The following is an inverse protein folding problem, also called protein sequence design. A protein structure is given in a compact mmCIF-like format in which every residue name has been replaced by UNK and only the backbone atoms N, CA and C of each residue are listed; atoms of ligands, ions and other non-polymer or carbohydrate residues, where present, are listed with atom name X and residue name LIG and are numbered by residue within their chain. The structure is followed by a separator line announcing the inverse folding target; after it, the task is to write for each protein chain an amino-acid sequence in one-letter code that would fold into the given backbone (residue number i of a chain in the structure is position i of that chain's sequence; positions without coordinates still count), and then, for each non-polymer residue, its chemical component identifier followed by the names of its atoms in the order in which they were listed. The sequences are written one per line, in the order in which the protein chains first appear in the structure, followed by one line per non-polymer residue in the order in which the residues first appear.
data_IF_354449554885
#
_entry.id   IF_354449554885
#
_cell.length_a   1.000
_cell.length_b   1.000
_cell.length_c   1.000
_cell.angle_alpha   90.00
_cell.angle_beta   90.00
_cell.angle_gamma   90.00
#
_symmetry.space_group_name_H-M   'P 1'
#
loop_
_entity.id
_entity.type
_entity.pdbx_description
1 polymer ?
#
# COMPACT_ATOMS: atom_id res chain seq x y z
N UNK A 1 -35.34 30.01 35.59
CA UNK A 1 -34.25 29.17 35.60
C UNK A 1 -33.96 28.97 34.25
N UNK A 2 -32.45 29.36 34.27
CA UNK A 2 -31.99 29.39 33.54
C UNK A 2 -30.43 28.45 33.73
N UNK A 3 -29.67 27.58 32.53
CA UNK A 3 -28.45 26.74 32.88
C UNK A 3 -28.76 25.09 33.28
N UNK A 4 -27.87 24.19 33.27
CA UNK A 4 -26.53 24.24 31.70
C UNK A 4 -26.36 22.81 31.41
N UNK A 5 -25.62 22.82 30.03
CA UNK A 5 -25.24 21.58 29.63
C UNK A 5 -24.14 20.69 30.69
N UNK A 6 -24.12 18.89 30.44
CA UNK A 6 -23.30 18.08 31.11
C UNK A 6 -23.08 17.16 29.83
N UNK A 7 -21.45 17.01 29.21
CA UNK A 7 -20.59 15.83 29.02
C UNK A 7 -21.37 14.83 28.86
N UNK A 8 -20.46 14.63 27.46
CA UNK A 8 -20.24 13.39 26.81
C UNK A 8 -19.94 12.39 28.10
N UNK A 9 -20.82 11.13 27.74
CA UNK A 9 -19.89 10.15 28.84
C UNK A 9 -19.79 8.89 28.63
N UNK A 10 -18.60 8.42 27.91
CA UNK A 10 -18.18 7.12 27.76
C UNK A 10 -18.90 6.08 28.36
N UNK A 11 -19.47 4.94 27.89
CA UNK A 11 -20.11 3.77 28.53
C UNK A 11 -19.24 3.10 27.93
N UNK A 12 -18.32 2.51 28.90
CA UNK A 12 -17.50 0.62 28.15
C UNK A 12 -18.85 -0.28 28.98
N UNK A 13 -19.28 -0.36 27.72
CA UNK A 13 -20.42 -1.68 27.75
C UNK A 13 -19.22 -3.08 27.77
N UNK A 14 -19.39 -3.23 29.29
CA UNK A 14 -18.14 -4.71 29.99
C UNK A 14 -18.69 -5.49 30.01
N UNK A 15 -18.94 -6.57 28.70
CA UNK A 15 -19.93 -7.88 28.42
C UNK A 15 -19.77 -8.83 29.89
N UNK A 16 -19.23 -8.37 30.80
CA UNK A 16 -19.05 -9.22 31.91
C UNK A 16 -19.70 -9.82 32.93
N UNK A 17 -21.12 -9.76 33.00
CA UNK A 17 -21.84 -9.88 34.11
C UNK A 17 -23.38 -10.20 33.35
N UNK A 18 -23.76 -10.51 32.13
CA UNK A 18 -24.86 -10.56 31.55
C UNK A 18 -25.45 -12.55 31.23
N UNK A 19 -26.21 -12.78 31.63
CA UNK A 19 -27.22 -13.98 31.82
C UNK A 19 -27.36 -14.56 29.81
N UNK A 20 -27.39 -16.00 29.56
CA UNK A 20 -27.77 -16.39 28.12
C UNK A 20 -28.07 -15.18 27.55
N UNK A 21 -29.33 -14.50 27.13
CA UNK A 21 -29.95 -13.30 26.63
C UNK A 21 -28.72 -12.37 26.81
N UNK A 22 -28.30 -11.68 26.91
CA UNK A 22 -27.05 -10.63 26.67
C UNK A 22 -26.42 -10.87 26.20
N UNK A 23 -25.98 -12.51 25.61
CA UNK A 23 -25.25 -12.50 25.06
C UNK A 23 -25.65 -12.32 23.24
N UNK A 24 -27.13 -13.03 23.23
CA UNK A 24 -27.65 -12.46 22.27
C UNK A 24 -27.45 -11.31 21.82
N UNK A 25 -28.08 -10.14 23.02
CA UNK A 25 -27.79 -8.56 22.17
C UNK A 25 -26.29 -8.27 21.74
N UNK A 26 -25.07 -9.06 22.56
CA UNK A 26 -24.30 -8.39 22.66
C UNK A 26 -23.91 -9.11 20.79
N UNK A 27 -24.12 -10.12 20.89
CA UNK A 27 -23.90 -10.76 19.31
C UNK A 27 -24.50 -9.76 17.99
N UNK A 28 -25.84 -9.84 18.68
CA UNK A 28 -26.93 -8.69 17.72
C UNK A 28 -26.26 -7.29 17.46
N UNK A 29 -25.86 -6.43 18.73
CA UNK A 29 -24.94 -5.34 17.89
C UNK A 29 -23.86 -5.80 17.13
N UNK A 30 -23.28 -6.48 17.66
CA UNK A 30 -22.20 -6.73 16.50
C UNK A 30 -22.14 -7.24 14.97
N UNK A 31 -23.52 -8.05 15.24
CA UNK A 31 -23.83 -8.19 13.81
C UNK A 31 -24.11 -6.92 12.94
N UNK A 32 -25.05 -5.80 13.64
CA UNK A 32 -25.42 -4.96 12.81
C UNK A 32 -24.56 -4.00 12.43
N UNK A 33 -23.29 -3.92 13.58
CA UNK A 33 -22.11 -2.95 13.32
C UNK A 33 -21.12 -3.93 12.31
N UNK A 34 -21.33 -4.77 11.85
CA UNK A 34 -20.27 -5.64 11.02
C UNK A 34 -20.87 -6.17 9.58
N UNK A 35 -22.27 -6.06 9.59
CA UNK A 35 -23.02 -6.59 8.26
C UNK A 35 -22.89 -7.87 7.80
N UNK A 36 -22.55 -9.10 8.69
CA UNK A 36 -21.94 -10.24 8.78
C UNK A 36 -22.44 -11.45 10.00
N UNK A 37 -23.20 -12.03 10.11
CA UNK A 37 -23.73 -13.25 11.25
C UNK A 37 -22.16 -13.96 11.89
N UNK A 38 -22.32 -13.72 13.23
CA UNK A 38 -21.23 -14.95 13.89
C UNK A 38 -22.09 -15.93 14.44
N UNK A 39 -21.62 -16.86 14.28
CA UNK A 39 -22.31 -18.41 14.72
C UNK A 39 -21.85 -18.40 16.32
N UNK A 40 -23.61 -18.66 17.45
CA UNK A 40 -22.67 -18.06 18.28
C UNK A 40 -21.77 -19.21 19.66
N UNK A 41 -21.72 -20.99 18.41
CA UNK A 41 -20.95 -22.11 18.88
C UNK A 41 -19.97 -21.59 19.69
N UNK A 42 -18.99 -20.67 18.92
CA UNK A 42 -17.14 -20.66 19.42
C UNK A 42 -17.06 -19.25 20.07
N UNK A 43 -17.75 -18.29 20.67
CA UNK A 43 -17.35 -17.33 21.72
C UNK A 43 -17.40 -17.83 23.20
N UNK A 44 -16.04 -17.83 23.63
CA UNK A 44 -15.95 -17.98 25.21
C UNK A 44 -15.41 -17.01 25.81
N UNK A 45 -14.81 -15.84 25.55
CA UNK A 45 -14.55 -14.26 26.13
C UNK A 45 -14.76 -13.01 25.11
N UNK A 46 -14.69 -11.85 25.48
CA UNK A 46 -14.85 -11.16 24.74
C UNK A 46 -13.95 -9.94 23.64
N UNK A 47 -12.61 -10.83 23.97
CA UNK A 47 -11.98 -10.66 23.29
C UNK A 47 -11.53 -11.72 21.56
N UNK A 48 -12.25 -12.53 22.01
CA UNK A 48 -12.18 -13.32 20.56
C UNK A 48 -13.12 -12.90 20.01
N UNK A 49 -14.08 -12.29 19.70
CA UNK A 49 -15.22 -11.34 18.77
C UNK A 49 -14.42 -10.49 17.84
N UNK A 50 -13.39 -9.83 18.77
CA UNK A 50 -12.39 -8.69 18.16
C UNK A 50 -11.47 -9.29 17.35
N UNK A 51 -10.95 -10.54 17.85
CA UNK A 51 -9.84 -10.98 17.35
C UNK A 51 -10.36 -12.20 15.97
N UNK A 52 -11.55 -12.49 15.87
CA UNK A 52 -12.68 -13.41 14.79
C UNK A 52 -12.75 -12.19 13.38
N UNK A 53 -13.51 -11.27 14.12
CA UNK A 53 -13.73 -10.01 13.54
C UNK A 53 -11.89 -9.34 12.63
N UNK A 54 -10.99 -9.34 13.00
CA UNK A 54 -10.04 -9.37 12.20
C UNK A 54 -9.64 -10.77 11.11
N UNK A 55 -9.83 -11.88 11.31
CA UNK A 55 -9.53 -12.98 10.23
C UNK A 55 -10.17 -13.42 9.43
N UNK A 56 -11.29 -12.41 8.71
CA UNK A 56 -12.01 -12.62 7.83
C UNK A 56 -12.71 -11.24 7.09
N UNK A 57 -11.74 -10.46 7.42
CA UNK A 57 -11.85 -8.79 6.84
C UNK A 57 -11.08 -8.71 5.83
N UNK A 58 -11.16 -9.67 4.64
CA UNK A 58 -10.93 -9.21 2.89
C UNK A 58 -12.32 -9.73 2.16
N UNK A 59 -13.33 -8.18 2.48
CA UNK A 59 -14.50 -8.03 1.93
C UNK A 59 -13.98 -7.51 0.33
N UNK A 60 -13.87 -8.40 -0.95
CA UNK A 60 -13.74 -7.29 -2.12
C UNK A 60 -14.25 -6.31 -2.50
N UNK A 61 -14.90 -5.31 -2.31
CA UNK A 61 -15.22 -4.21 -2.56
C UNK A 61 -14.46 -2.85 -2.59
N UNK A 62 -13.99 -2.34 -4.24
CA UNK A 62 -13.62 -0.67 -4.62
C UNK A 62 -12.04 -1.08 -4.07
N UNK A 63 -11.37 -2.04 -4.32
CA UNK A 63 -10.14 -1.59 -5.22
C UNK A 63 -8.55 -1.04 -3.97
N UNK A 64 -8.90 -0.92 -2.76
CA UNK A 64 -8.15 -0.77 -1.81
C UNK A 64 -8.09 -1.88 -0.66
N UNK A 65 -8.01 -2.76 -0.44
CA UNK A 65 -7.03 -3.26 1.18
C UNK A 65 -6.10 -3.54 1.18
N UNK A 66 -5.86 -1.95 2.18
CA UNK A 66 -5.28 -1.80 3.50
C UNK A 66 -5.54 -2.05 4.39
N UNK A 67 -4.92 -2.52 5.64
CA UNK A 67 -4.99 -2.51 6.99
C UNK A 67 -4.30 -4.51 7.27
N UNK A 68 -3.76 -4.60 7.99
CA UNK A 68 -3.15 -3.75 9.63
C UNK A 68 -1.42 -4.12 9.56
N UNK A 69 -0.58 -3.31 10.78
CA UNK A 69 0.20 -3.26 11.18
C UNK A 69 0.42 -3.79 12.38
N UNK A 70 0.91 -5.04 12.49
CA UNK A 70 1.55 -5.42 13.88
C UNK A 70 2.98 -5.65 13.98
N UNK A 71 3.93 -4.97 13.55
CA UNK A 71 5.38 -5.09 13.14
C UNK A 71 5.98 -5.61 12.27
N UNK A 72 5.20 -5.57 10.62
CA UNK A 72 5.83 -6.38 9.72
C UNK A 72 5.86 -5.02 8.91
N UNK A 73 6.02 -5.28 7.20
CA UNK A 73 6.37 -4.74 6.47
C UNK A 73 4.68 -3.84 5.93
N UNK A 74 4.38 -2.80 5.56
CA UNK A 74 3.32 -2.30 4.82
C UNK A 74 3.06 -3.38 3.56
N UNK A 75 2.14 -4.10 2.86
CA UNK A 75 1.95 -4.99 2.09
C UNK A 75 0.36 -4.14 1.28
N UNK A 76 0.76 -4.54 -0.36
CA UNK A 76 0.22 -4.06 -1.17
C UNK A 76 0.09 -4.97 -2.11
N UNK A 77 -1.04 -4.97 -2.67
CA UNK A 77 -1.74 -5.75 -4.50
C UNK A 77 -1.74 -4.93 -5.16
N UNK A 78 -0.99 -4.92 -6.29
CA UNK A 78 -1.19 -3.96 -7.35
C UNK A 78 -2.18 -5.36 -8.34
N UNK A 79 -3.04 -4.70 -9.02
CA UNK A 79 -3.52 -5.25 -10.23
C UNK A 79 -2.82 -5.64 -11.86
N UNK A 80 -3.51 -6.28 -12.54
CA UNK A 80 -3.12 -6.51 -14.13
C UNK A 80 -3.53 -5.65 -14.90
N UNK A 81 -3.94 -4.52 -14.77
CA UNK A 81 -4.50 -3.45 -16.04
C UNK A 81 -3.39 -2.36 -15.91
N UNK A 82 -2.51 -2.02 -15.13
CA UNK A 82 -1.61 -1.28 -14.95
C UNK A 82 -2.37 0.44 -14.41
N UNK A 83 -3.18 0.32 -13.64
CA UNK A 83 -3.93 1.26 -12.78
C UNK A 83 -2.67 1.38 -11.60
N UNK A 84 -2.13 2.74 -11.56
CA UNK A 84 -1.68 3.07 -10.45
C UNK A 84 -2.30 3.18 -9.21
N UNK A 85 -1.70 1.99 -7.95
CA UNK A 85 -2.45 2.06 -6.77
C UNK A 85 -1.45 3.50 -6.34
N UNK A 86 -2.15 4.62 -5.84
CA UNK A 86 -1.56 5.38 -5.01
C UNK A 86 -1.19 5.23 -3.21
N UNK A 87 -0.21 5.33 -2.78
CA UNK A 87 0.09 4.99 -1.45
C UNK A 87 -0.18 5.92 -0.41
N UNK A 88 -0.47 7.12 -0.55
CA UNK A 88 -0.84 8.12 0.39
C UNK A 88 -2.14 8.16 1.32
N UNK A 89 -2.82 7.06 0.75
CA UNK A 89 -4.61 6.60 1.60
C UNK A 89 -3.74 5.85 2.61
N UNK A 90 -3.03 4.92 2.61
CA UNK A 90 -1.88 4.11 3.20
C UNK A 90 -1.04 4.35 4.28
N UNK A 91 -1.21 5.78 4.60
CA UNK A 91 -0.07 6.54 5.31
C UNK A 91 1.35 7.27 4.64
N UNK A 92 1.52 6.66 3.25
CA UNK A 92 2.99 6.44 2.52
C UNK A 92 3.17 7.87 1.92
N UNK A 93 3.97 9.01 2.45
CA UNK A 93 3.54 10.15 2.25
C UNK A 93 5.60 10.25 1.36
N UNK A 94 5.50 10.29 -0.22
CA UNK A 94 7.35 10.57 -0.93
C UNK A 94 7.45 12.21 -1.28
N UNK A 95 8.14 12.57 -0.48
CA UNK A 95 8.59 13.98 -0.79
C UNK A 95 10.23 14.15 -1.17
N UNK A 96 10.40 15.10 -1.48
CA UNK A 96 11.83 15.77 -1.93
C UNK A 96 12.74 15.07 -0.85
N UNK A 97 13.86 15.13 -0.96
CA UNK A 97 15.23 14.36 -0.11
C UNK A 97 14.36 13.42 0.84
N UNK A 98 13.37 12.37 0.10
CA UNK A 98 13.38 11.05 0.82
C UNK A 98 13.55 9.92 0.20
N UNK A 99 13.77 8.68 1.32
CA UNK A 99 13.96 7.18 0.27
C UNK A 99 13.22 6.59 0.62
N UNK A 100 12.96 5.61 0.01
CA UNK A 100 11.94 4.45 0.69
C UNK A 100 12.69 3.15 -0.08
N UNK A 101 12.11 2.08 1.07
CA UNK A 101 12.86 0.65 0.50
C UNK A 101 11.62 0.20 0.24
N UNK A 102 11.61 -0.71 -0.65
CA UNK A 102 10.61 -1.84 -0.98
C UNK A 102 11.31 -3.00 -1.42
N UNK A 103 10.03 -3.96 -1.56
CA UNK A 103 10.36 -5.38 -1.88
C UNK A 103 9.00 -5.20 -3.16
N UNK A 104 9.22 -6.47 -4.46
CA UNK A 104 8.58 -6.71 -4.99
C UNK A 104 8.70 -8.28 -5.79
N UNK A 105 7.39 -8.62 -5.72
CA UNK A 105 7.40 -9.74 -6.79
C UNK A 105 6.24 -9.70 -7.75
N UNK A 106 6.68 -9.70 -8.95
CA UNK A 106 6.00 -9.51 -10.32
C UNK A 106 6.48 -10.31 -11.38
N UNK A 107 6.35 -10.97 -12.22
CA UNK A 107 6.39 -11.74 -13.76
C UNK A 107 6.94 -10.50 -14.74
N UNK A 108 6.44 -9.73 -14.78
CA UNK A 108 6.78 -8.65 -16.06
C UNK A 108 7.29 -7.72 -15.81
N UNK A 109 6.87 -6.54 -15.27
CA UNK A 109 7.43 -5.01 -14.86
C UNK A 109 6.59 -4.70 -13.42
N UNK A 110 7.82 -3.89 -12.58
CA UNK A 110 7.21 -3.33 -11.35
C UNK A 110 7.26 -1.33 -11.76
N UNK A 111 6.16 -1.07 -11.53
CA UNK A 111 6.63 0.72 -12.28
C UNK A 111 6.16 0.89 -10.84
N UNK A 112 6.60 2.22 -10.65
CA UNK A 112 6.86 3.82 -9.83
C UNK A 112 6.53 4.74 -9.94
N UNK A 113 5.31 5.41 -10.11
CA UNK A 113 4.99 6.65 -10.82
C UNK A 113 5.84 7.79 -9.50
N UNK A 114 6.59 8.49 -8.98
CA UNK A 114 6.38 9.62 -8.16
C UNK A 114 6.09 11.14 -8.89
N UNK A 115 5.08 11.22 -8.09
CA UNK A 115 3.82 12.31 -8.57
C UNK A 115 4.02 13.49 -7.68
N UNK A 116 3.87 14.91 -8.49
CA UNK A 116 3.56 16.16 -7.93
C UNK A 116 1.80 15.87 -7.57
N UNK A 117 0.99 15.33 -8.44
CA UNK A 117 -0.33 15.44 -8.39
C UNK A 117 -1.07 14.22 -7.64
N UNK A 118 -2.11 14.21 -7.22
CA UNK A 118 -2.58 12.46 -6.43
C UNK A 118 -3.20 11.64 -7.44
N UNK A 119 -2.58 12.53 -9.02
CA UNK A 119 -3.61 11.54 -10.17
C UNK A 119 -1.96 11.18 -11.06
N UNK A 120 -1.96 10.01 -11.87
CA UNK A 120 -1.17 9.94 -12.51
C UNK A 120 -1.51 10.55 -14.02
N UNK A 121 -2.40 11.49 -14.26
CA UNK A 121 -2.47 12.56 -15.73
C UNK A 121 -1.36 13.64 -15.66
N UNK A 122 -0.78 13.68 -14.44
CA UNK A 122 -0.24 14.93 -13.95
C UNK A 122 1.16 14.85 -14.56
N UNK A 123 2.03 15.84 -13.94
CA UNK A 123 3.05 15.82 -14.25
C UNK A 123 4.08 14.64 -13.12
N UNK A 124 4.67 13.99 -13.32
CA UNK A 124 5.59 12.54 -12.68
C UNK A 124 6.71 12.33 -12.82
N UNK A 125 7.29 11.28 -12.46
CA UNK A 125 8.91 10.63 -12.56
C UNK A 125 8.76 9.30 -12.71
N UNK A 126 8.38 8.28 -13.74
CA UNK A 126 7.86 7.22 -13.81
C UNK A 126 9.49 6.17 -14.14
N UNK A 127 9.98 5.68 -12.82
CA UNK A 127 10.49 4.16 -13.00
C UNK A 127 10.01 2.80 -13.21
N UNK A 128 10.89 2.14 -14.02
CA UNK A 128 10.42 0.60 -14.33
C UNK A 128 11.49 -0.08 -14.74
N UNK A 129 11.14 -1.31 -13.59
CA UNK A 129 12.32 -2.04 -12.91
C UNK A 129 11.63 -3.70 -13.62
N UNK A 130 12.43 -3.93 -14.61
CA UNK A 130 12.20 -5.04 -15.37
C UNK A 130 11.09 -4.46 -16.94
N UNK A 131 11.93 -3.43 -17.12
CA UNK A 131 11.10 -2.63 -18.43
C UNK A 131 11.68 -3.63 -19.45
N UNK A 132 10.82 -3.59 -21.10
CA UNK A 132 11.17 -4.55 -22.05
C UNK A 132 11.14 -5.75 -21.83
N UNK A 133 10.09 -6.71 -21.27
CA UNK A 133 10.44 -8.53 -21.03
C UNK A 133 11.28 -8.45 -19.78
N UNK A 134 11.42 -7.70 -18.86
CA UNK A 134 12.08 -7.89 -17.76
C UNK A 134 13.60 -7.68 -18.04
N UNK A 135 14.17 -7.07 -18.74
CA UNK A 135 15.35 -6.69 -19.73
C UNK A 135 16.30 -5.71 -19.13
N UNK A 136 15.18 -4.66 -18.77
CA UNK A 136 15.90 -2.76 -18.46
C UNK A 136 15.03 -2.43 -17.11
N UNK A 137 16.13 -1.34 -16.79
CA UNK A 137 15.85 -0.22 -16.04
C UNK A 137 15.52 0.82 -16.97
N UNK A 138 14.17 1.15 -16.95
CA UNK A 138 13.59 2.43 -17.20
C UNK A 138 13.50 3.42 -16.38
N UNK A 139 14.05 5.03 -16.56
CA UNK A 139 13.11 6.44 -16.20
C UNK A 139 12.65 7.18 -17.34
N UNK A 140 11.57 7.53 -16.81
CA UNK A 140 10.94 8.38 -17.92
C UNK A 140 10.05 9.87 -17.22
N UNK A 141 9.89 10.78 -17.87
CA UNK A 141 9.55 12.26 -17.29
C UNK A 141 8.80 12.19 -17.37
N UNK A 142 7.36 11.51 -17.38
CA UNK A 142 6.09 11.21 -17.54
C UNK A 142 5.85 9.93 -17.82
N UNK A 143 4.40 9.18 -17.48
CA UNK A 143 3.87 8.48 -17.68
C UNK A 143 4.01 7.56 -19.44
N UNK A 144 4.28 7.12 -19.70
CA UNK A 144 4.59 6.72 -21.49
C UNK A 144 5.82 7.73 -21.93
N UNK A 145 6.10 8.37 -21.40
CA UNK A 145 6.72 9.36 -22.17
C UNK A 145 8.21 8.83 -22.70
N UNK A 146 8.54 9.66 -23.26
CA UNK A 146 10.37 9.47 -23.69
C UNK A 146 11.44 8.49 -22.43
N UNK A 147 11.53 7.81 -22.86
CA UNK A 147 12.92 7.05 -22.27
C UNK A 147 13.75 8.00 -21.75
N UNK A 148 14.56 8.68 -20.40
CA UNK A 148 15.02 9.51 -20.62
C UNK A 148 16.54 8.59 -19.96
N UNK A 149 16.14 7.37 -19.17
CA UNK A 149 17.01 6.04 -19.16
C UNK A 149 16.49 5.13 -19.61
N UNK A 150 17.30 4.14 -20.31
CA UNK A 150 17.11 3.22 -20.30
C UNK A 150 18.28 2.27 -20.05
N UNK A 151 18.87 1.59 -19.15
CA UNK A 151 20.09 0.55 -19.08
C UNK A 151 19.56 -1.28 -19.24
N UNK A 152 20.63 -2.10 -19.62
CA UNK A 152 20.22 -3.02 -19.69
C UNK A 152 20.66 -3.53 -18.63
N UNK A 153 19.70 -4.53 -18.20
CA UNK A 153 19.62 -4.68 -16.42
C UNK A 153 18.42 -5.98 -16.28
N UNK A 154 19.23 -7.09 -16.97
CA UNK A 154 17.77 -8.92 -16.89
C UNK A 154 17.55 -9.27 -15.65
N UNK A 155 16.33 -9.70 -15.73
CA UNK A 155 15.89 -10.16 -14.46
C UNK A 155 16.01 -9.85 -13.03
N UNK A 156 15.66 -8.53 -12.97
CA UNK A 156 15.10 -7.51 -11.99
C UNK A 156 13.97 -7.78 -10.87
N UNK A 157 13.20 -8.41 -12.09
CA UNK A 157 12.08 -8.91 -10.76
C UNK A 157 11.64 -10.35 -11.51
N UNK A 158 11.17 -10.99 -10.73
CA UNK A 158 10.61 -12.39 -10.52
C UNK A 158 9.32 -12.94 -10.10
N UNK A 159 9.03 -13.91 -10.67
CA UNK A 159 7.20 -14.03 -10.29
C UNK A 159 7.31 -15.05 -9.02
N UNK A 160 7.38 -15.05 -8.40
CA UNK A 160 7.95 -16.16 -7.50
C UNK A 160 8.91 -15.28 -5.78
N UNK A 161 10.00 -14.83 -5.86
CA UNK A 161 11.24 -14.35 -5.11
C UNK A 161 10.58 -12.80 -4.95
N UNK A 162 10.51 -12.18 -4.10
CA UNK A 162 10.57 -10.57 -4.09
C UNK A 162 12.07 -10.76 -4.12
N UNK A 163 12.00 -9.21 -5.05
CA UNK A 163 13.34 -8.56 -5.19
C UNK A 163 13.35 -7.23 -4.37
N UNK A 164 14.30 -6.81 -3.35
CA UNK A 164 14.46 -5.74 -3.42
C UNK A 164 15.50 -4.39 -3.75
N UNK A 165 14.60 -3.10 -3.16
CA UNK A 165 15.17 -1.76 -4.19
C UNK A 165 14.96 -0.51 -2.93
N UNK A 166 16.05 0.04 -3.67
CA UNK A 166 15.63 0.99 -2.64
C UNK A 166 15.52 2.29 -3.78
N UNK A 167 14.54 3.10 -3.95
CA UNK A 167 14.40 4.10 -4.44
C UNK A 167 14.51 5.88 -3.74
N UNK A 168 15.48 6.74 -3.73
CA UNK A 168 15.35 7.91 -3.63
C UNK A 168 15.62 9.01 -4.55
N UNK A 169 15.29 10.39 -3.90
CA UNK A 169 14.80 11.36 -4.70
C UNK A 169 15.49 12.68 -3.97
N UNK A 170 16.43 13.88 -4.47
CA UNK A 170 16.85 14.65 -3.94
C UNK A 170 17.14 15.60 -5.14
N UNK A 171 16.66 16.66 -5.07
CA UNK A 171 16.91 17.71 -6.03
C UNK A 171 16.41 17.52 -7.21
N UNK A 172 15.62 16.53 -7.91
CA UNK A 172 15.48 16.24 -9.14
C UNK A 172 16.63 14.91 -9.58
N UNK A 173 17.63 14.63 -8.68
CA UNK A 173 18.16 13.43 -8.83
C UNK A 173 17.54 12.44 -8.19
N UNK A 174 17.75 11.32 -9.17
CA UNK A 174 16.69 10.03 -9.05
C UNK A 174 17.56 8.83 -8.87
N UNK A 175 17.64 7.91 -7.92
CA UNK A 175 18.50 6.69 -7.90
C UNK A 175 17.76 5.74 -7.39
N UNK A 176 17.39 4.79 -7.91
CA UNK A 176 17.25 3.32 -8.19
C UNK A 176 18.50 2.53 -7.59
N UNK A 177 18.35 1.90 -6.23
CA UNK A 177 19.58 0.88 -5.98
C UNK A 177 18.96 -0.51 -5.86
N UNK A 178 19.17 -1.15 -6.40
CA UNK A 178 18.97 -2.95 -6.27
C UNK A 178 20.12 -3.34 -4.99
N UNK A 179 19.34 -3.90 -4.36
CA UNK A 179 19.97 -4.00 -2.60
C UNK A 179 20.65 -5.32 -2.61
N UNK A 180 20.47 -6.14 -3.26
CA UNK A 180 21.75 -7.56 -3.34
C UNK A 180 22.56 -7.01 -4.47
N UNK A 181 22.31 -6.76 -5.11
CA UNK A 181 23.95 -6.40 -6.37
C UNK A 181 24.37 -5.07 -6.31
N UNK A 182 23.94 -4.39 -5.45
CA UNK A 182 24.15 -2.93 -5.27
C UNK A 182 24.49 -2.04 -5.77
N UNK A 183 24.12 -2.54 -7.54
CA UNK A 183 23.56 -1.88 -8.71
C UNK A 183 22.86 -0.78 -8.42
N UNK A 184 23.76 0.59 -9.14
CA UNK A 184 23.06 1.91 -8.66
C UNK A 184 21.98 2.18 -10.35
N UNK A 185 20.91 2.58 -10.52
CA UNK A 185 20.70 3.74 -11.45
C UNK A 185 20.35 4.62 -11.20
N UNK A 186 20.94 6.16 -12.26
CA UNK A 186 20.72 7.15 -11.48
C UNK A 186 20.56 8.09 -12.81
N UNK A 187 19.16 9.02 -12.99
CA UNK A 187 19.11 10.20 -13.62
C UNK A 187 19.02 11.66 -12.83
N UNK A 188 19.29 12.90 -13.30
CA UNK A 188 18.84 14.03 -12.27
C UNK A 188 18.18 14.84 -13.73
N UNK A 189 16.97 15.45 -13.66
CA UNK A 189 15.44 16.40 -14.23
C UNK A 189 16.85 17.64 -14.06
N UNK A 190 17.58 18.21 -15.44
CA UNK A 190 17.59 20.11 -15.44
C UNK A 190 16.77 20.97 -15.10
N UNK A 191 15.44 20.45 -14.99
CA UNK A 191 14.10 21.16 -14.09
C UNK A 191 13.41 20.40 -13.44
N UNK A 192 13.81 20.03 -11.79
CA UNK A 192 13.19 18.94 -11.20
C UNK A 192 11.87 19.63 -10.79
N UNK A 193 10.93 18.12 -11.04
CA UNK A 193 9.35 17.76 -10.53
C UNK A 193 9.60 18.54 -8.61
N UNK A 194 8.36 18.75 -8.32
CA UNK A 194 7.99 18.85 -6.95
C UNK A 194 7.78 18.01 -6.54
N UNK A 195 8.34 16.60 -6.27
CA UNK A 195 7.35 15.43 -5.56
C UNK A 195 6.84 15.42 -4.67
N UNK A 196 5.47 14.93 -4.59
CA UNK A 196 4.61 14.79 -3.26
C UNK A 196 3.93 13.91 -2.93
N UNK A 197 3.75 12.53 -3.54
CA UNK A 197 3.06 11.57 -4.25
C UNK A 197 3.66 10.19 -4.69
N UNK A 198 3.29 8.79 -4.07
CA UNK A 198 3.81 8.04 -4.69
C UNK A 198 2.94 7.09 -4.82
N UNK A 199 2.82 6.35 -6.13
CA UNK A 199 1.90 5.14 -6.67
C UNK A 199 2.81 3.94 -7.26
N UNK A 200 2.52 2.63 -7.30
CA UNK A 200 2.77 1.55 -7.85
C UNK A 200 2.07 1.08 -8.91
N UNK A 201 2.26 0.22 -10.10
CA UNK A 201 1.86 -0.59 -10.53
C UNK A 201 2.65 -1.78 -11.34
N UNK A 202 2.01 -2.94 -11.44
CA UNK A 202 2.40 -3.89 -11.99
C UNK A 202 2.42 -3.71 -13.91
N UNK A 203 3.65 -4.23 -14.67
CA UNK A 203 2.71 -4.76 -16.24
C UNK A 203 1.25 -4.88 -16.48
N UNK A 204 0.84 -4.58 -17.80
CA UNK A 204 -0.29 -5.46 -17.98
C UNK A 204 0.19 -6.99 -17.91
N UNK A 205 -1.39 -7.70 -17.73
CA UNK A 205 -1.23 -9.02 -17.29
C UNK A 205 -0.79 -9.68 -16.55
N UNK A 206 0.32 -8.48 -15.07
CA UNK A 206 1.01 -8.90 -14.13
C UNK A 206 0.25 -8.60 -13.10
N UNK A 207 0.12 -9.31 -11.90
CA UNK A 207 -0.31 -8.62 -10.41
C UNK A 207 1.36 -8.56 -10.26
N UNK A 208 0.83 -7.70 -8.91
CA UNK A 208 2.12 -7.33 -8.24
C UNK A 208 1.97 -7.07 -6.78
N UNK A 209 2.79 -8.17 -6.22
CA UNK A 209 3.10 -8.29 -4.67
C UNK A 209 3.97 -6.93 -3.71
N UNK A 210 4.19 -6.49 -3.20
CA UNK A 210 4.77 -5.26 -2.94
C UNK A 210 4.90 -5.04 -1.15
N UNK A 211 6.08 -5.16 -0.70
CA UNK A 211 6.16 -4.64 0.93
C UNK A 211 6.82 -3.70 0.99
N UNK A 212 6.75 -2.39 1.77
CA UNK A 212 7.31 -1.27 1.83
C UNK A 212 7.84 -1.07 3.98
N UNK A 213 9.35 -1.33 3.91
CA UNK A 213 9.73 -1.05 5.01
C UNK A 213 9.54 -0.01 5.78
N UNK A 214 8.55 0.68 6.22
CA UNK A 214 8.73 2.04 7.12
C UNK A 214 8.45 1.37 8.68
#
# INVERSE_FOLDING_TARGET
MQYGLIAEKELPLTCTTMNTIGHLECAMLCAIKSGYGCEASEIRHELDCCLFSSDKMAKKENGVSSLVKYGGPLQFFTRNDYEYLPLFDAGLSFVENSSIVFEVKTCRGAHIALMREKTDTGPLYEVVIGGEKNTKMIMRRGKFSSQVLSEWAPSLVDCYSYNAFKIQIDDGHIEVKHMESNKVYNWTDPNPLNVSYIAIASWWNATGEWKFNV
#
